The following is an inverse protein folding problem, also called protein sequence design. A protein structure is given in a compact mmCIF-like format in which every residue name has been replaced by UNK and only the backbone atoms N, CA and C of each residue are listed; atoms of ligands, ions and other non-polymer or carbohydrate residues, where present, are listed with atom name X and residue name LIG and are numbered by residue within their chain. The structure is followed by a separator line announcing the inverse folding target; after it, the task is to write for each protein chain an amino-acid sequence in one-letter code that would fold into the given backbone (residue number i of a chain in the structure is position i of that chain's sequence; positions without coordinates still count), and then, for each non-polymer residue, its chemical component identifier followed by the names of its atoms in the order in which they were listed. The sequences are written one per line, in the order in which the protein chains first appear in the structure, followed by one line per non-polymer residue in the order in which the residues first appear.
data_IF_319414325276
#
_entry.id   IF_319414325276
#
_cell.length_a   1.000
_cell.length_b   1.000
_cell.length_c   1.000
_cell.angle_alpha   90.00
_cell.angle_beta   90.00
_cell.angle_gamma   90.00
#
_symmetry.space_group_name_H-M   'P 1'
#
loop_
_entity.id
_entity.type
_entity.pdbx_description
1 polymer ?
#
# COMPACT_ATOMS: atom_id res chain seq x y z
N UNK A 1 4.56 -6.94 3.15
CA UNK A 1 3.28 -6.15 4.32
C UNK A 1 3.34 -7.03 5.67
N UNK A 2 3.88 -6.05 6.66
CA UNK A 2 4.08 -6.95 8.06
C UNK A 2 2.92 -7.17 8.45
N UNK A 3 1.65 -5.82 8.35
CA UNK A 3 0.19 -5.88 9.58
C UNK A 3 -0.71 -4.73 8.63
N UNK A 4 -2.16 -5.13 8.76
CA UNK A 4 -2.64 -4.67 8.64
C UNK A 4 -4.03 -4.23 9.93
N UNK A 5 -4.58 -3.49 10.14
CA UNK A 5 -5.39 -2.75 11.27
C UNK A 5 -6.71 -1.78 10.89
N UNK A 6 -7.65 -2.34 10.71
CA UNK A 6 -9.36 -1.59 10.23
C UNK A 6 -9.84 -1.58 12.46
N UNK A 7 -9.63 -0.13 12.19
CA UNK A 7 -9.98 0.35 13.61
C UNK A 7 -11.08 1.24 13.35
N UNK A 8 -12.30 1.18 14.55
CA UNK A 8 -13.30 2.49 14.24
C UNK A 8 -12.75 3.64 14.69
N UNK A 9 -13.94 4.63 14.02
CA UNK A 9 -13.82 6.32 14.43
C UNK A 9 -13.16 6.35 16.14
N UNK A 10 -12.52 6.06 16.45
CA UNK A 10 -12.50 5.94 18.21
C UNK A 10 -11.09 6.29 18.05
N UNK A 11 -10.97 7.29 19.06
CA UNK A 11 -9.20 8.20 19.22
C UNK A 11 -8.85 6.83 19.84
N UNK A 12 -8.60 6.16 21.35
CA UNK A 12 -8.51 5.44 21.89
C UNK A 12 -7.89 4.13 20.72
N UNK A 13 -8.80 3.64 20.27
CA UNK A 13 -8.52 2.55 18.96
C UNK A 13 -7.88 3.38 17.82
N UNK A 14 -7.52 4.23 17.35
CA UNK A 14 -6.34 4.48 16.21
C UNK A 14 -5.32 4.91 16.88
N UNK A 15 -5.52 5.51 18.41
CA UNK A 15 -3.93 5.38 19.31
C UNK A 15 -3.53 3.87 19.35
N UNK A 16 -4.18 3.44 20.27
CA UNK A 16 -3.74 1.72 20.05
C UNK A 16 -2.91 1.71 18.93
N UNK A 17 -3.88 1.55 17.79
CA UNK A 17 -3.26 0.69 16.23
C UNK A 17 -1.81 1.22 16.09
N UNK A 18 -2.00 2.28 15.85
CA UNK A 18 -0.89 3.10 15.64
C UNK A 18 0.57 2.50 16.91
N UNK A 19 0.35 2.52 17.94
CA UNK A 19 1.13 1.93 19.14
C UNK A 19 1.41 0.85 18.48
N UNK A 20 0.42 -0.31 18.47
CA UNK A 20 0.84 -1.44 18.19
C UNK A 20 2.07 -1.52 16.60
N UNK A 21 1.29 -1.05 15.39
CA UNK A 21 2.44 -0.87 14.45
C UNK A 21 3.94 -0.39 14.94
N UNK A 22 4.20 0.33 15.60
CA UNK A 22 5.43 0.93 15.84
C UNK A 22 6.05 0.07 16.90
N UNK A 23 5.18 -0.47 17.95
CA UNK A 23 6.45 -1.80 18.97
C UNK A 23 6.56 -3.07 18.01
N UNK A 24 5.80 -3.25 16.78
CA UNK A 24 6.55 -4.38 16.32
C UNK A 24 7.13 -4.19 15.10
N UNK A 25 7.96 -2.68 15.03
CA UNK A 25 8.83 -2.56 14.37
C UNK A 25 8.69 -2.38 12.51
N UNK A 26 7.47 -1.67 12.55
CA UNK A 26 6.61 -1.10 11.24
C UNK A 26 7.91 0.46 10.81
N UNK A 27 8.54 -0.07 9.93
CA UNK A 27 9.30 1.31 9.24
C UNK A 27 8.66 2.36 8.60
N UNK A 28 7.56 1.82 8.03
CA UNK A 28 6.53 2.57 7.15
C UNK A 28 5.09 2.14 7.46
N UNK A 29 4.36 3.35 7.93
CA UNK A 29 3.06 2.89 8.60
C UNK A 29 2.19 4.22 7.84
N UNK A 30 1.06 3.60 6.94
CA UNK A 30 -0.09 4.53 6.15
C UNK A 30 -1.43 4.41 6.69
N UNK A 31 -2.05 5.38 6.86
CA UNK A 31 -3.48 5.54 6.98
C UNK A 31 -4.37 5.52 6.26
N UNK A 32 -5.88 5.10 6.24
CA UNK A 32 -6.55 5.64 4.78
C UNK A 32 -7.65 6.40 5.38
N UNK A 33 -8.30 7.24 5.48
CA UNK A 33 -9.55 8.06 6.33
C UNK A 33 -9.48 8.80 7.59
N UNK A 34 -10.60 9.60 8.04
CA UNK A 34 -10.72 9.94 9.20
C UNK A 34 -10.22 11.41 9.17
N UNK A 35 -9.98 12.19 8.25
CA UNK A 35 -9.16 13.53 7.95
C UNK A 35 -10.06 14.47 7.13
N UNK A 36 -11.45 13.87 6.96
CA UNK A 36 -12.71 14.71 6.49
C UNK A 36 -12.91 15.94 7.61
N UNK A 37 -13.92 16.74 7.11
CA UNK A 37 -14.78 18.29 8.14
C UNK A 37 -15.94 17.37 9.13
N UNK A 38 -16.09 16.05 9.13
CA UNK A 38 -17.05 15.71 10.15
C UNK A 38 -16.62 15.26 11.35
N UNK A 39 -17.73 15.13 12.27
CA UNK A 39 -16.97 15.09 13.82
C UNK A 39 -15.93 14.15 14.20
N UNK A 40 -16.76 12.81 13.44
CA UNK A 40 -15.90 11.66 13.50
C UNK A 40 -14.32 11.52 12.49
N UNK A 41 -14.01 12.65 11.82
CA UNK A 41 -12.90 12.87 11.20
C UNK A 41 -11.97 13.11 12.50
N UNK A 42 -11.29 12.00 12.84
CA UNK A 42 -10.00 12.48 13.98
C UNK A 42 -9.02 11.83 14.28
N UNK A 43 -8.50 11.24 12.56
CA UNK A 43 -7.72 10.67 12.57
C UNK A 43 -6.12 11.14 12.35
N UNK A 44 -6.40 12.81 12.40
CA UNK A 44 -5.15 13.67 12.75
C UNK A 44 -4.77 13.84 14.25
N UNK A 45 -6.06 14.23 14.75
CA UNK A 45 -5.87 14.46 16.26
C UNK A 45 -5.84 13.04 17.00
N UNK A 46 -6.31 11.68 16.71
CA UNK A 46 -5.44 10.82 17.38
C UNK A 46 -4.23 10.66 17.49
N UNK A 47 -3.41 10.51 15.95
CA UNK A 47 -1.95 10.72 15.75
C UNK A 47 -1.52 11.71 16.39
N UNK A 48 -1.56 12.81 16.59
CA UNK A 48 -1.09 13.87 17.45
C UNK A 48 -0.78 13.42 19.08
N UNK A 49 -2.04 12.78 19.55
CA UNK A 49 -2.27 12.38 20.95
C UNK A 49 -0.93 11.43 20.86
N UNK A 50 -0.91 9.91 19.61
CA UNK A 50 -0.53 8.84 20.08
C UNK A 50 0.98 9.18 20.08
N UNK A 51 1.67 10.39 19.25
CA UNK A 51 2.67 10.90 19.56
C UNK A 51 3.43 12.26 20.54
N UNK A 52 1.93 12.33 20.94
CA UNK A 52 2.41 13.53 22.55
C UNK A 52 2.60 14.96 21.67
N UNK A 53 2.16 14.99 20.42
CA UNK A 53 2.43 16.51 19.56
C UNK A 53 0.76 17.37 19.90
N UNK A 54 0.91 18.67 19.90
CA UNK A 54 -0.25 19.44 19.46
C UNK A 54 -0.72 19.15 18.17
N UNK A 55 -1.81 19.41 17.55
CA UNK A 55 -2.92 19.52 16.80
C UNK A 55 -3.51 21.16 16.55
N UNK A 56 -3.08 21.54 15.62
CA UNK A 56 -2.85 23.19 15.21
C UNK A 56 -3.54 23.45 13.80
N UNK A 57 -4.62 24.39 13.34
CA UNK A 57 -4.48 25.09 12.11
C UNK A 57 -3.16 25.41 11.94
N UNK A 58 -2.60 24.60 10.49
CA UNK A 58 -2.21 25.06 9.71
C UNK A 58 -1.73 26.32 8.41
N UNK A 59 -1.05 26.71 8.96
CA UNK A 59 -1.32 28.04 7.94
C UNK A 59 -1.46 28.02 6.51
N UNK A 60 -0.28 26.71 6.17
CA UNK A 60 0.07 26.77 4.80
C UNK A 60 -1.35 25.87 4.38
N UNK A 61 -1.56 24.98 5.20
CA UNK A 61 -3.22 24.23 4.12
C UNK A 61 -3.64 24.69 4.47
N UNK A 62 -4.13 26.36 5.06
CA UNK A 62 -5.32 27.22 4.94
C UNK A 62 -5.15 28.17 3.60
N UNK A 63 -3.69 28.41 3.34
CA UNK A 63 -3.69 29.13 2.14
C UNK A 63 -3.58 28.50 0.79
N UNK A 64 -3.31 27.02 1.08
CA UNK A 64 -3.80 26.35 -0.42
C UNK A 64 -5.21 26.08 -0.43
N UNK A 65 -5.98 26.11 0.69
CA UNK A 65 -7.32 26.00 0.66
C UNK A 65 -8.28 27.09 -0.01
N UNK A 66 -7.63 28.47 0.19
CA UNK A 66 -8.32 29.65 -0.28
C UNK A 66 -7.98 29.73 -1.49
N UNK A 67 -6.46 29.29 -2.03
CA UNK A 67 -5.81 29.55 -2.88
C UNK A 67 -6.65 28.45 -4.32
N UNK A 68 -6.91 27.18 -3.99
CA UNK A 68 -7.89 26.26 -5.04
C UNK A 68 -9.41 26.49 -4.71
N UNK A 69 -10.25 27.04 -3.42
CA UNK A 69 -11.04 26.94 -2.81
C UNK A 69 -11.74 27.98 -3.02
N UNK A 70 -11.22 29.11 -3.04
CA UNK A 70 -11.48 30.41 -2.81
C UNK A 70 -12.98 30.89 -2.47
N UNK A 71 -13.59 30.79 -3.87
CA UNK A 71 -15.17 30.96 -3.99
C UNK A 71 -16.03 30.20 -3.44
N UNK A 72 -15.24 28.63 -3.42
CA UNK A 72 -16.50 27.63 -2.60
C UNK A 72 -16.46 28.41 -1.18
N UNK A 73 -15.05 28.64 -0.59
CA UNK A 73 -15.45 29.41 1.12
C UNK A 73 -16.01 29.95 1.40
N UNK A 74 -16.18 31.32 0.15
CA UNK A 74 -16.44 32.28 0.74
C UNK A 74 -18.32 32.52 0.69
N UNK A 75 -18.66 31.14 0.27
CA UNK A 75 -20.22 31.18 -0.40
C UNK A 75 -20.56 30.26 1.42
N UNK A 76 -19.85 29.39 1.81
CA UNK A 76 -19.94 28.59 3.27
C UNK A 76 -20.46 29.35 4.34
N UNK A 77 -21.05 29.49 5.13
CA UNK A 77 -21.77 29.54 6.57
C UNK A 77 -20.29 29.85 7.66
N UNK A 78 -20.55 30.59 8.48
CA UNK A 78 -19.68 30.57 9.64
C UNK A 78 -19.15 29.44 10.28
N UNK A 79 -20.14 28.30 10.41
CA UNK A 79 -20.52 26.93 10.76
C UNK A 79 -19.56 26.22 10.00
N UNK A 80 -19.62 26.34 8.85
CA UNK A 80 -19.28 25.72 7.78
C UNK A 80 -17.86 25.62 7.10
N UNK A 81 -17.40 26.74 7.38
CA UNK A 81 -16.13 27.73 7.36
C UNK A 81 -15.57 26.59 8.27
N UNK A 82 -15.67 26.96 9.29
CA UNK A 82 -14.70 26.05 10.40
C UNK A 82 -14.76 25.17 10.33
N UNK A 83 -16.45 24.00 10.36
CA UNK A 83 -15.77 22.89 9.98
C UNK A 83 -14.72 22.62 8.80
N UNK A 84 -14.94 22.55 7.90
CA UNK A 84 -13.99 22.83 6.50
C UNK A 84 -12.68 22.80 6.96
N UNK A 85 -12.11 24.23 7.72
CA UNK A 85 -11.06 24.57 8.32
C UNK A 85 -10.35 23.47 9.65
N UNK A 86 -11.36 22.87 10.08
CA UNK A 86 -10.69 21.58 10.87
C UNK A 86 -9.81 20.42 9.92
N UNK A 87 -10.34 20.15 8.77
CA UNK A 87 -9.28 19.64 8.15
C UNK A 87 -7.95 19.96 7.58
N UNK A 88 -7.50 20.99 8.00
CA UNK A 88 -6.37 22.23 8.60
C UNK A 88 -5.47 21.62 9.80
N UNK A 89 -6.18 21.24 10.62
CA UNK A 89 -5.65 21.34 11.50
C UNK A 89 -4.91 19.85 11.97
N UNK A 90 -3.66 20.07 11.78
CA UNK A 90 -2.61 19.32 11.64
C UNK A 90 -1.76 18.76 13.03
N UNK A 91 -1.10 17.87 13.19
CA UNK A 91 -0.08 17.58 13.74
C UNK A 91 1.31 18.16 13.52
N UNK A 92 1.49 19.21 14.83
CA UNK A 92 2.84 20.13 15.07
C UNK A 92 4.06 19.44 15.06
N UNK A 93 4.99 20.03 14.59
CA UNK A 93 6.79 19.77 14.62
C UNK A 93 6.98 19.68 16.56
N UNK A 94 7.31 19.13 17.25
CA UNK A 94 8.08 19.24 18.63
C UNK A 94 9.81 19.45 18.65
N UNK A 95 10.69 19.69 19.35
CA UNK A 95 11.96 19.15 19.64
C UNK A 95 12.15 17.70 19.52
N UNK A 96 11.29 17.04 19.81
CA UNK A 96 11.37 15.32 20.12
C UNK A 96 10.74 14.63 18.45
N UNK A 97 9.44 15.59 17.80
CA UNK A 97 9.06 14.58 17.13
C UNK A 97 8.89 15.55 15.55
N UNK A 98 9.61 15.12 14.36
CA UNK A 98 9.33 15.62 13.19
C UNK A 98 8.32 15.78 12.44
N UNK A 99 7.84 16.91 12.28
CA UNK A 99 6.45 16.64 10.99
C UNK A 99 6.73 17.17 9.69
N UNK A 100 6.20 16.32 8.55
CA UNK A 100 6.13 16.67 7.43
C UNK A 100 5.34 16.88 6.73
N UNK A 101 4.55 18.00 5.85
CA UNK A 101 4.08 18.09 4.97
C UNK A 101 4.21 17.73 3.44
N UNK A 102 3.70 16.82 2.84
CA UNK A 102 4.07 16.90 1.35
C UNK A 102 2.86 16.94 0.65
N UNK A 103 2.67 18.18 -0.35
CA UNK A 103 1.95 18.83 -1.25
C UNK A 103 2.16 17.89 -2.66
N UNK A 104 2.55 16.89 -2.69
CA UNK A 104 2.85 15.91 -4.05
C UNK A 104 1.80 16.29 -5.15
N UNK A 105 0.63 16.91 -5.08
CA UNK A 105 -0.26 17.31 -6.03
C UNK A 105 -0.76 18.82 -5.98
N UNK A 106 -0.55 19.09 -7.11
CA UNK A 106 -0.36 21.36 -6.91
C UNK A 106 -1.99 21.70 -7.21
N UNK A 107 -3.00 20.37 -8.00
CA UNK A 107 -3.73 20.36 -7.94
C UNK A 107 -4.94 20.43 -6.32
N UNK A 108 -4.29 19.76 -5.18
CA UNK A 108 -4.86 19.50 -4.28
C UNK A 108 -3.82 20.20 -2.79
N UNK A 109 -5.25 20.89 -2.30
CA UNK A 109 -4.80 21.36 -1.05
C UNK A 109 -4.50 20.67 -0.19
N UNK A 110 -4.67 18.88 0.56
CA UNK A 110 -4.69 18.53 1.61
C UNK A 110 -2.99 17.95 1.57
N UNK A 111 -2.26 17.94 2.32
CA UNK A 111 -0.93 17.58 2.38
C UNK A 111 -1.04 16.07 2.71
N UNK A 112 0.11 15.03 2.60
CA UNK A 112 0.58 13.71 3.15
C UNK A 112 1.15 14.26 4.65
N UNK A 113 0.65 13.92 5.75
CA UNK A 113 0.94 14.40 6.73
C UNK A 113 1.98 13.45 7.20
N UNK A 114 3.20 13.45 7.40
CA UNK A 114 4.51 12.44 7.71
C UNK A 114 4.55 12.74 9.18
N UNK A 115 4.61 11.84 9.95
CA UNK A 115 5.42 11.84 11.31
C UNK A 115 6.49 10.88 11.86
N UNK A 116 7.86 11.70 12.02
CA UNK A 116 8.89 10.68 12.75
C UNK A 116 9.52 9.97 11.35
N UNK A 117 8.85 10.36 10.22
CA UNK A 117 9.81 9.71 8.26
C UNK A 117 8.59 8.58 8.67
N UNK A 118 8.07 8.12 9.75
CA UNK A 118 7.21 6.40 9.86
C UNK A 118 5.71 6.24 9.48
N UNK A 119 4.89 7.02 10.32
CA UNK A 119 3.43 7.21 9.89
C UNK A 119 3.21 8.40 8.85
N UNK A 120 2.26 8.17 8.28
CA UNK A 120 1.88 8.85 6.76
C UNK A 120 0.30 9.03 6.55
N UNK A 121 -0.04 9.92 6.89
CA UNK A 121 -1.79 10.39 7.06
C UNK A 121 -2.06 10.72 5.44
N UNK A 122 -3.41 9.91 4.93
CA UNK A 122 -3.81 9.88 3.86
C UNK A 122 -5.52 9.89 4.02
N UNK A 123 -6.12 10.47 3.07
CA UNK A 123 -8.07 10.60 2.61
C UNK A 123 -8.16 9.29 2.52
N UNK A 124 -9.08 8.72 3.19
CA UNK A 124 -10.05 7.72 3.09
C UNK A 124 -10.78 7.78 1.89
N UNK A 125 -11.07 8.83 0.90
CA UNK A 125 -11.60 8.53 -0.95
C UNK A 125 -10.81 8.11 -1.72
N UNK A 126 -10.81 6.29 -2.51
CA UNK A 126 -10.05 5.98 -2.90
C UNK A 126 -9.44 6.61 -3.97
N UNK A 127 -9.84 7.67 -5.02
CA UNK A 127 -9.27 8.19 -5.94
C UNK A 127 -8.44 9.12 -5.55
N UNK A 128 -8.22 10.31 -4.09
CA UNK A 128 -7.25 10.99 -3.69
C UNK A 128 -6.43 10.19 -3.15
N UNK A 129 -6.79 8.93 -1.86
CA UNK A 129 -5.71 8.31 -1.78
C UNK A 129 -4.55 7.78 -2.64
N UNK A 130 -5.12 7.15 -3.60
CA UNK A 130 -4.00 6.65 -4.65
C UNK A 130 -3.47 7.67 -5.55
N UNK A 131 -3.74 8.77 -5.31
CA UNK A 131 -2.95 10.15 -6.07
C UNK A 131 -2.14 10.11 -5.43
N UNK A 132 -3.02 10.77 -3.94
CA UNK A 132 -1.56 11.11 -3.28
C UNK A 132 -0.52 9.91 -3.08
N UNK A 133 -1.01 8.41 -2.58
CA UNK A 133 -0.10 7.98 -2.49
C UNK A 133 1.52 7.69 -3.42
N UNK A 134 0.72 7.67 -4.86
CA UNK A 134 1.95 7.79 -5.71
C UNK A 134 2.42 8.53 -5.79
N UNK A 135 2.24 10.15 -5.73
CA UNK A 135 3.20 10.71 -5.29
C UNK A 135 4.18 11.04 -3.98
N UNK A 136 3.86 10.09 -2.81
CA UNK A 136 4.14 9.85 -2.36
C UNK A 136 5.57 8.81 -2.26
N UNK A 137 5.54 8.09 -3.41
CA UNK A 137 6.45 7.24 -3.85
C UNK A 137 7.73 8.19 -4.17
N UNK A 138 8.07 9.14 -4.46
CA UNK A 138 9.42 9.84 -4.76
C UNK A 138 10.03 9.94 -3.37
N UNK A 139 9.31 10.25 -2.21
CA UNK A 139 9.37 10.96 -1.13
C UNK A 139 10.26 9.18 -0.34
N UNK A 140 9.80 8.24 -0.85
CA UNK A 140 9.99 7.19 -0.32
C UNK A 140 11.28 6.37 -0.86
N UNK A 141 11.65 6.53 -2.16
CA UNK A 141 12.86 6.18 -3.41
C UNK A 141 13.80 6.21 -2.08
N UNK A 142 14.40 7.07 -1.44
CA UNK A 142 15.65 7.44 -0.64
C UNK A 142 15.56 6.23 0.66
N UNK A 143 14.52 5.74 1.02
CA UNK A 143 14.43 5.07 1.77
C UNK A 143 14.54 3.65 1.86
N UNK A 144 13.70 3.04 0.74
CA UNK A 144 13.95 1.87 0.20
C UNK A 144 15.02 1.53 -0.67
N UNK A 145 15.43 0.18 0.53
CA UNK A 145 16.40 -0.54 -0.38
C UNK A 145 15.52 -1.83 -1.28
N UNK A 146 15.47 -1.62 -2.12
CA UNK A 146 15.08 -2.11 -3.41
C UNK A 146 16.14 -3.55 -3.56
N UNK A 147 15.47 -4.50 -2.59
CA UNK A 147 15.81 -5.84 -3.07
C UNK A 147 15.11 -6.02 -4.50
N UNK A 148 16.19 -5.96 -5.06
CA UNK A 148 16.06 -6.52 -6.59
C UNK A 148 15.30 -8.21 -6.79
N UNK A 149 13.95 -7.92 -6.54
CA UNK A 149 13.09 -9.44 -6.86
C UNK A 149 12.68 -9.62 -8.38
N UNK A 150 12.93 -10.71 -8.78
CA UNK A 150 13.18 -11.10 -10.00
C UNK A 150 11.85 -11.88 -10.07
N UNK A 151 10.33 -11.68 -10.98
CA UNK A 151 9.21 -12.10 -10.90
C UNK A 151 8.88 -12.90 -12.06
N UNK A 152 8.62 -14.18 -12.28
CA UNK A 152 8.18 -14.51 -13.67
C UNK A 152 7.14 -15.27 -13.50
N UNK A 153 5.94 -15.60 -13.99
CA UNK A 153 4.60 -16.20 -14.36
C UNK A 153 4.53 -17.21 -15.39
N UNK A 154 3.87 -18.26 -14.79
CA UNK A 154 3.48 -19.81 -15.98
C UNK A 154 1.97 -19.44 -15.81
N UNK A 155 1.54 -19.84 -16.67
CA UNK A 155 -0.05 -19.68 -16.71
C UNK A 155 -0.58 -21.44 -17.13
N UNK A 156 -1.44 -21.71 -16.55
CA UNK A 156 -1.94 -23.01 -16.93
C UNK A 156 -3.27 -23.30 -16.63
N UNK A 157 -3.79 -24.34 -17.43
CA UNK A 157 -5.42 -24.93 -17.23
C UNK A 157 -5.49 -25.99 -16.03
N UNK A 158 -4.37 -26.41 -15.72
CA UNK A 158 -4.49 -27.63 -14.37
C UNK A 158 -5.11 -26.89 -12.86
N UNK A 159 -5.93 -28.00 -12.61
CA UNK A 159 -6.78 -27.69 -11.48
C UNK A 159 -5.75 -27.37 -9.94
N UNK A 160 -5.78 -26.57 -9.43
CA UNK A 160 -5.18 -26.25 -8.11
C UNK A 160 -4.61 -27.46 -7.20
N UNK A 161 -6.09 -28.30 -7.00
CA UNK A 161 -5.45 -29.68 -6.24
C UNK A 161 -4.41 -30.49 -7.06
N UNK A 162 -3.99 -30.21 -8.21
CA UNK A 162 -3.03 -30.90 -8.85
C UNK A 162 -1.78 -30.22 -8.87
N UNK A 163 -1.92 -29.27 -8.55
CA UNK A 163 -0.38 -28.58 -8.23
C UNK A 163 -0.18 -28.28 -7.10
N UNK A 164 -0.76 -27.99 -5.87
CA UNK A 164 0.31 -28.18 -4.56
C UNK A 164 0.82 -29.11 -4.75
N UNK A 165 0.86 -30.28 -4.89
CA UNK A 165 1.68 -31.43 -3.89
C UNK A 165 2.86 -31.14 -4.85
N UNK A 166 2.92 -30.91 -6.55
CA UNK A 166 4.32 -30.49 -7.04
C UNK A 166 4.95 -29.14 -6.65
N UNK A 167 4.42 -28.17 -6.57
CA UNK A 167 4.77 -26.66 -5.80
C UNK A 167 5.04 -26.99 -4.56
N UNK A 168 4.31 -27.79 -3.79
CA UNK A 168 5.29 -27.72 -2.46
C UNK A 168 6.52 -28.61 -2.53
N UNK A 169 6.71 -29.90 -3.12
CA UNK A 169 7.96 -30.09 -3.45
C UNK A 169 8.89 -29.34 -4.28
N UNK A 170 8.60 -28.54 -4.68
CA UNK A 170 9.52 -28.06 -5.93
C UNK A 170 10.12 -26.46 -5.00
N UNK A 171 9.21 -25.97 -4.17
CA UNK A 171 9.63 -25.18 -2.79
C UNK A 171 10.12 -25.44 -2.26
N UNK A 172 10.30 -27.03 -1.85
CA UNK A 172 11.34 -27.78 -0.63
C UNK A 172 12.45 -27.73 -1.62
N UNK A 173 12.71 -28.20 -2.78
CA UNK A 173 13.78 -28.34 -3.51
C UNK A 173 14.90 -26.54 -3.60
N UNK A 174 13.72 -25.83 -3.60
CA UNK A 174 14.29 -24.20 -3.97
C UNK A 174 14.92 -24.08 -2.15
N UNK A 175 14.19 -24.13 -1.52
CA UNK A 175 14.40 -23.88 0.28
C UNK A 175 15.83 -24.64 0.41
N UNK A 176 16.26 -26.14 -0.05
CA UNK A 176 17.65 -26.79 0.03
C UNK A 176 18.38 -26.04 -0.87
N UNK A 177 18.23 -25.55 -1.89
CA UNK A 177 19.14 -25.50 -3.09
C UNK A 177 19.47 -23.81 -2.63
N UNK A 178 18.74 -23.31 -2.01
CA UNK A 178 18.89 -21.67 -2.19
C UNK A 178 18.74 -20.79 -1.03
N UNK A 179 18.00 -21.79 0.27
CA UNK A 179 18.24 -21.20 1.26
C UNK A 179 16.78 -20.90 1.37
N UNK A 180 15.75 -20.56 2.85
CA UNK A 180 14.84 -20.88 3.10
C UNK A 180 14.08 -19.36 2.88
N UNK A 181 13.31 -19.32 1.84
CA UNK A 181 12.56 -17.73 1.46
C UNK A 181 13.17 -17.07 0.53
N UNK A 182 14.37 -17.49 -0.14
CA UNK A 182 14.77 -17.00 -0.79
C UNK A 182 14.20 -17.23 -2.69
N UNK A 183 13.39 -18.36 -2.75
CA UNK A 183 12.65 -18.24 -3.74
C UNK A 183 11.35 -18.74 -3.21
N UNK A 184 10.07 -18.44 -3.59
CA UNK A 184 9.12 -18.13 -3.83
C UNK A 184 7.73 -18.80 -4.70
N UNK A 185 7.15 -19.71 -4.51
CA UNK A 185 5.98 -19.96 -5.63
C UNK A 185 4.51 -19.93 -4.98
N UNK A 186 3.87 -19.49 -5.67
CA UNK A 186 2.76 -19.51 -5.17
C UNK A 186 1.98 -19.75 -6.79
N UNK A 187 0.53 -19.94 -6.18
CA UNK A 187 -0.76 -20.23 -7.51
C UNK A 187 -2.48 -19.20 -7.18
N UNK A 188 -2.53 -18.66 -8.13
CA UNK A 188 -3.44 -17.89 -7.62
C UNK A 188 -4.40 -18.22 -9.00
N UNK A 189 -5.34 -18.77 -8.71
CA UNK A 189 -6.49 -19.17 -9.76
C UNK A 189 -7.38 -18.03 -10.04
N UNK A 190 -7.79 -17.92 -11.54
CA UNK A 190 -8.53 -16.91 -12.28
C UNK A 190 -10.06 -17.48 -12.68
N UNK A 191 -10.47 -17.52 -11.64
CA UNK A 191 -11.91 -17.96 -12.21
C UNK A 191 -13.02 -18.28 -12.76
N UNK A 192 -12.90 -16.57 -13.64
CA UNK A 192 -13.99 -16.18 -14.69
C UNK A 192 -12.99 -16.66 -16.25
N UNK A 193 -11.48 -16.65 -16.30
CA UNK A 193 -10.88 -16.82 -16.99
C UNK A 193 -10.37 -18.50 -17.34
N UNK A 194 -11.07 -19.40 -16.29
CA UNK A 194 -10.69 -21.11 -15.87
C UNK A 194 -9.10 -21.36 -16.03
N UNK A 195 -8.46 -20.10 -15.47
CA UNK A 195 -6.45 -20.81 -15.14
C UNK A 195 -5.99 -20.15 -14.30
N UNK A 196 -5.32 -21.31 -13.69
CA UNK A 196 -4.26 -20.34 -12.83
C UNK A 196 -3.04 -19.97 -12.78
N UNK A 197 -2.53 -19.13 -12.79
CA UNK A 197 -1.11 -18.36 -12.70
C UNK A 197 -0.39 -19.16 -11.92
N UNK A 198 0.98 -19.42 -12.22
CA UNK A 198 1.83 -19.85 -11.03
C UNK A 198 3.08 -18.92 -10.78
N UNK A 199 3.12 -17.78 -9.81
CA UNK A 199 4.25 -16.57 -9.66
C UNK A 199 5.96 -17.45 -9.37
N UNK A 200 6.88 -17.04 -9.88
CA UNK A 200 7.96 -17.14 -8.89
C UNK A 200 8.74 -16.22 -8.98
N UNK A 201 9.24 -16.07 -8.10
CA UNK A 201 9.85 -15.22 -7.05
C UNK A 201 11.01 -15.25 -6.58
N UNK A 202 11.89 -14.79 -7.10
CA UNK A 202 13.53 -14.70 -6.62
C UNK A 202 14.10 -13.42 -5.87
N UNK A 203 14.71 -13.06 -4.69
CA UNK A 203 15.76 -11.94 -4.59
C UNK A 203 17.21 -12.28 -5.42
N UNK A 204 17.66 -10.92 -5.42
CA UNK A 204 19.19 -10.79 -5.63
C UNK A 204 19.85 -12.19 -5.45
N UNK A 205 20.08 -12.64 -4.69
CA UNK A 205 20.86 -13.63 -4.61
C UNK A 205 21.09 -14.68 -5.35
N UNK A 206 19.53 -15.04 -6.07
CA UNK A 206 19.37 -16.02 -6.76
C UNK A 206 19.40 -15.73 -7.91
N UNK A 207 20.54 -16.48 -8.98
CA UNK A 207 20.58 -15.78 -10.54
C UNK A 207 19.48 -15.90 -11.02
N UNK A 208 19.12 -14.98 -12.67
CA UNK A 208 17.78 -15.61 -13.09
C UNK A 208 18.26 -16.55 -13.85
N UNK A 209 19.20 -17.28 -14.47
CA UNK A 209 18.93 -18.49 -15.25
C UNK A 209 18.47 -19.80 -13.97
N UNK A 210 18.69 -19.43 -12.67
CA UNK A 210 18.25 -20.41 -12.25
C UNK A 210 16.47 -20.51 -11.91
N UNK A 211 16.18 -19.35 -11.82
CA UNK A 211 14.81 -18.94 -11.72
C UNK A 211 14.06 -19.28 -13.09
N UNK A 212 14.90 -19.55 -13.96
CA UNK A 212 14.48 -20.10 -15.85
C UNK A 212 14.49 -21.11 -15.33
N UNK A 213 15.34 -21.70 -15.08
CA UNK A 213 15.22 -23.40 -14.81
C UNK A 213 13.99 -24.03 -14.14
N UNK A 214 13.34 -22.75 -12.91
CA UNK A 214 12.24 -23.50 -12.00
C UNK A 214 10.97 -23.19 -12.99
N UNK A 215 11.25 -22.20 -13.88
CA UNK A 215 10.06 -21.40 -14.58
C UNK A 215 9.46 -22.67 -15.75
N UNK A 216 10.88 -23.09 -16.16
CA UNK A 216 10.39 -24.88 -17.52
C UNK A 216 10.41 -25.86 -16.50
N UNK A 217 10.47 -26.19 -15.30
CA UNK A 217 10.12 -27.21 -14.34
C UNK A 217 8.66 -27.22 -13.94
N UNK A 218 8.53 -25.36 -14.10
CA UNK A 218 6.96 -25.79 -13.65
C UNK A 218 5.76 -26.01 -14.99
N UNK A 219 6.72 -25.36 -15.94
CA UNK A 219 5.60 -25.21 -17.51
C UNK A 219 5.92 -26.70 -17.58
N UNK A 220 6.66 -27.69 -17.16
CA UNK A 220 6.97 -29.34 -17.36
C UNK A 220 6.19 -29.94 -16.65
N UNK A 221 6.36 -29.71 -14.54
CA UNK A 221 5.49 -30.48 -14.04
C UNK A 221 3.72 -30.45 -14.16
N UNK A 222 3.65 -29.26 -14.37
CA UNK A 222 2.15 -28.59 -14.16
C UNK A 222 1.24 -29.45 -15.05
N UNK A 223 1.81 -29.19 -16.53
CA UNK A 223 1.06 -30.17 -17.55
C UNK A 223 -0.18 -28.69 -17.93
N UNK A 224 -1.26 -29.04 -18.33
CA UNK A 224 -2.53 -28.42 -18.90
C UNK A 224 -2.40 -26.95 -19.52
N UNK A 225 -1.47 -27.37 -20.48
CA UNK A 225 -0.86 -26.47 -21.81
C UNK A 225 -0.42 -25.24 -21.03
N UNK A 226 0.71 -25.20 -20.04
CA UNK A 226 1.66 -24.50 -19.22
C UNK A 226 2.52 -23.76 -20.23
N UNK A 227 2.38 -22.19 -20.06
CA UNK A 227 3.41 -21.00 -20.84
C UNK A 227 3.83 -20.32 -19.82
N UNK A 228 4.85 -20.14 -20.01
CA UNK A 228 5.38 -18.54 -19.76
C UNK A 228 4.20 -17.40 -19.95
N UNK A 229 3.97 -16.29 -19.19
CA UNK A 229 3.10 -15.17 -19.60
C UNK A 229 4.02 -13.83 -19.08
N UNK A 230 4.01 -12.77 -19.37
CA UNK A 230 4.82 -11.50 -18.97
C UNK A 230 3.58 -10.83 -17.80
N UNK A 231 4.22 -10.21 -16.99
CA UNK A 231 3.38 -9.35 -16.28
C UNK A 231 2.47 -8.30 -16.47
N UNK A 232 2.42 -8.12 -17.60
CA UNK A 232 1.44 -7.68 -18.12
C UNK A 232 -0.08 -8.24 -18.61
N UNK A 233 0.43 -9.55 -19.07
CA UNK A 233 -0.77 -10.42 -18.81
C UNK A 233 -1.08 -10.88 -17.90
N UNK A 234 -0.44 -11.35 -17.09
CA UNK A 234 -1.17 -10.92 -15.42
C UNK A 234 -1.86 -10.40 -15.16
N UNK A 235 -1.58 -8.97 -15.14
CA UNK A 235 -1.88 -7.90 -14.15
C UNK A 235 -3.49 -7.60 -15.26
N UNK A 236 -3.43 -7.94 -16.69
CA UNK A 236 -4.46 -7.94 -17.21
C UNK A 236 -5.47 -8.93 -16.51
N UNK A 237 -4.71 -10.23 -16.55
CA UNK A 237 -5.77 -10.94 -16.51
C UNK A 237 -6.42 -11.18 -14.33
N UNK A 238 -5.37 -10.42 -13.56
CA UNK A 238 -5.91 -9.91 -12.61
C UNK A 238 -6.98 -8.94 -11.97
N UNK A 239 -6.82 -8.09 -13.17
CA UNK A 239 -7.88 -7.02 -13.54
C UNK A 239 -9.26 -6.64 -13.69
N UNK A 240 -9.24 -7.53 -15.04
CA UNK A 240 -10.15 -8.00 -15.90
C UNK A 240 -11.33 -9.37 -15.34
N UNK A 241 -12.14 -9.15 -15.19
CA UNK A 241 -13.08 -10.16 -15.75
C UNK A 241 -13.42 -11.25 -17.53
N UNK A 242 -12.79 -12.47 -17.68
CA UNK A 242 -13.62 -12.39 -18.64
C UNK A 242 -14.77 -12.90 -19.42
N UNK A 243 -15.38 -11.39 -20.07
CA UNK A 243 -16.74 -11.35 -20.62
C UNK A 243 -17.49 -13.18 -20.59
N UNK A 244 -18.78 -13.35 -19.79
CA UNK A 244 -19.40 -14.09 -20.60
C UNK A 244 -20.45 -14.68 -21.36
N UNK A 245 -19.55 -15.31 -22.45
CA UNK A 245 -19.99 -15.99 -23.29
C UNK A 245 -21.34 -16.93 -22.88
#
# INVERSE_FOLDING_TARGET
MKKIIVCGDDKDDIVKSIKILREEKCDFIVTSGGIGSTHDDITYDAIAEAFGVPCELDSETVERMRSIRGGYLDSLSPSQLSAFYRMATLPQQTSEVSVSKLYTESSLWVPIVGLQHQVYILPGVPELFRKLLVGLGDHLKARVISKAYQRFYVQTSTKESNLAPFLSALQKTCDEKFGAQQVKLGSYPHFSWKTVTISIIGDDTVPQEALLDIVDQVIVGVGGGAKQIDAQEEDFISSHEKDKE
#
